data_IF_774369258479
#
_entry.id   IF_774369258479
#
_cell.length_a   1.000
_cell.length_b   1.000
_cell.length_c   1.000
_cell.angle_alpha   90.00
_cell.angle_beta   90.00
_cell.angle_gamma   90.00
#
_symmetry.space_group_name_H-M   'P 1'
#
loop_
_entity.id
_entity.type
_entity.pdbx_description
1 polymer ?
#
# COMPACT_ATOMS: atom_id res chain seq x y z
N UNK A 1 -22.34 -12.41 16.20
CA UNK A 1 -21.02 -12.86 15.54
C UNK A 1 -19.92 -11.80 15.82
N UNK A 2 -18.28 -12.67 15.51
CA UNK A 2 -17.50 -11.60 16.46
C UNK A 2 -16.97 -10.92 15.39
N UNK A 3 -16.42 -10.00 15.37
CA UNK A 3 -15.09 -9.25 14.49
C UNK A 3 -14.02 -9.73 14.34
N UNK A 4 -13.38 -9.99 13.16
CA UNK A 4 -11.89 -10.33 12.93
C UNK A 4 -10.93 -9.56 12.03
N UNK A 5 -9.90 -9.20 12.62
CA UNK A 5 -8.92 -8.14 11.87
C UNK A 5 -8.05 -8.40 11.85
N UNK A 6 -7.18 -8.66 9.99
CA UNK A 6 -6.37 -8.90 9.93
C UNK A 6 -5.45 -7.81 9.28
N UNK A 7 -4.42 -8.13 9.81
CA UNK A 7 -2.97 -7.08 9.64
C UNK A 7 -1.97 -7.88 8.74
N UNK A 8 -2.15 -7.17 7.62
CA UNK A 8 -0.74 -7.68 6.49
C UNK A 8 0.07 -6.70 6.33
N UNK A 9 1.50 -6.79 6.54
CA UNK A 9 2.28 -6.30 6.00
C UNK A 9 2.64 -6.73 4.66
N UNK A 10 3.09 -5.40 3.80
CA UNK A 10 3.44 -5.64 2.04
C UNK A 10 4.47 -6.57 1.91
N UNK A 11 4.45 -7.39 1.02
CA UNK A 11 5.37 -8.25 -0.02
C UNK A 11 6.53 -7.64 0.29
N UNK A 12 7.85 -7.82 -0.45
CA UNK A 12 9.43 -8.17 -0.57
C UNK A 12 9.45 -6.22 -1.41
N UNK A 13 10.14 -5.94 -1.51
CA UNK A 13 10.01 -4.43 -2.09
C UNK A 13 10.85 -4.55 -3.16
N UNK A 14 10.95 -4.29 -4.20
CA UNK A 14 12.24 -4.24 -5.88
C UNK A 14 13.42 -3.33 -5.07
N UNK A 15 12.96 -2.16 -4.10
CA UNK A 15 14.46 -1.82 -3.30
C UNK A 15 15.47 -2.44 -2.60
N UNK A 16 14.58 -3.19 -2.15
CA UNK A 16 15.60 -4.06 -1.09
C UNK A 16 16.82 -5.14 -1.67
N UNK A 17 16.14 -4.76 -2.76
CA UNK A 17 16.66 -6.11 -3.89
C UNK A 17 17.89 -5.89 -4.63
N UNK A 18 16.84 -4.52 -5.69
CA UNK A 18 18.18 -3.66 -6.29
C UNK A 18 18.33 -2.83 -6.14
N UNK A 19 19.49 -2.14 -5.75
CA UNK A 19 19.61 -0.44 -5.43
C UNK A 19 19.68 0.13 -6.30
N UNK A 20 19.30 -0.19 -7.70
CA UNK A 20 19.48 0.35 -9.17
C UNK A 20 17.88 0.63 -9.67
N UNK A 21 16.97 -0.14 -8.84
CA UNK A 21 15.28 -0.20 -9.27
C UNK A 21 14.84 1.28 -10.08
N UNK A 22 15.29 1.94 -9.58
CA UNK A 22 14.75 3.23 -10.11
C UNK A 22 15.37 3.64 -11.35
N UNK A 23 16.44 3.54 -11.86
CA UNK A 23 17.13 3.99 -13.21
C UNK A 23 16.89 2.76 -14.05
N UNK A 24 16.84 1.03 -13.63
CA UNK A 24 16.57 0.27 -13.98
C UNK A 24 15.16 -0.28 -14.71
N UNK A 25 14.31 -0.13 -13.99
CA UNK A 25 12.71 -0.70 -13.81
C UNK A 25 12.24 -0.10 -12.94
N UNK A 26 12.00 1.29 -13.31
CA UNK A 26 10.96 2.81 -12.86
C UNK A 26 9.73 2.38 -14.14
N UNK A 27 9.00 1.86 -14.39
CA UNK A 27 8.31 1.40 -15.66
C UNK A 27 7.33 2.75 -15.63
N UNK A 28 6.87 2.91 -14.12
CA UNK A 28 5.61 3.56 -13.71
C UNK A 28 5.95 5.22 -13.15
N UNK A 29 7.16 5.82 -12.95
CA UNK A 29 8.12 6.62 -12.79
C UNK A 29 7.95 6.75 -11.30
N UNK A 30 7.39 5.80 -10.46
CA UNK A 30 7.21 6.10 -8.73
C UNK A 30 8.82 6.67 -8.26
N UNK A 31 8.02 7.44 -7.26
CA UNK A 31 9.01 7.84 -6.26
C UNK A 31 9.96 6.66 -5.58
N UNK A 32 11.18 7.51 -5.07
CA UNK A 32 11.81 6.45 -4.68
C UNK A 32 11.53 5.87 -3.19
N UNK A 33 10.88 6.21 -2.31
CA UNK A 33 10.17 6.21 -0.94
C UNK A 33 8.74 4.57 -1.56
N UNK A 34 8.16 4.82 -2.60
CA UNK A 34 7.87 3.86 -3.14
C UNK A 34 7.83 2.69 -4.75
N UNK A 35 8.59 2.22 -4.11
CA UNK A 35 8.63 1.21 -4.51
C UNK A 35 7.89 -0.09 -4.98
N UNK A 36 7.66 -0.78 -5.95
CA UNK A 36 7.24 -1.64 -6.03
C UNK A 36 7.41 -3.15 -5.83
N UNK A 37 6.70 -3.96 -5.50
CA UNK A 37 6.95 -5.61 -5.46
C UNK A 37 8.00 -5.79 -5.64
N UNK A 38 8.71 -7.03 -5.53
CA UNK A 38 9.83 -7.98 -6.22
C UNK A 38 8.90 -8.96 -6.77
N UNK A 39 9.93 -9.42 -7.84
CA UNK A 39 9.38 -10.90 -8.62
C UNK A 39 8.99 -11.58 -7.39
N UNK A 40 9.67 -11.69 -6.42
CA UNK A 40 9.19 -12.49 -4.96
C UNK A 40 8.27 -12.33 -4.43
N UNK A 41 8.57 -10.74 -3.97
CA UNK A 41 7.32 -9.95 -3.18
C UNK A 41 6.14 -10.80 -3.64
N UNK A 42 6.17 -10.80 -5.11
CA UNK A 42 4.67 -11.11 -5.87
C UNK A 42 3.91 -12.76 -5.69
N UNK A 43 4.89 -13.44 -5.98
CA UNK A 43 5.08 -14.71 -5.37
C UNK A 43 4.60 -14.78 -3.76
N UNK A 44 4.99 -13.97 -3.01
CA UNK A 44 4.49 -14.03 -1.20
C UNK A 44 3.26 -13.75 -1.41
N UNK A 45 3.11 -12.65 -1.73
CA UNK A 45 1.75 -12.47 -1.83
C UNK A 45 0.70 -13.12 -2.74
N UNK A 46 1.17 -13.88 -3.59
CA UNK A 46 -0.16 -15.16 -3.98
C UNK A 46 -0.10 -16.79 -3.17
N UNK A 47 0.93 -16.42 -2.62
CA UNK A 47 1.23 -17.70 -1.58
C UNK A 47 0.11 -16.99 -0.66
N UNK A 48 0.26 -16.10 -0.24
CA UNK A 48 -1.41 -15.43 1.02
C UNK A 48 -2.29 -15.36 1.19
N UNK A 49 -2.38 -15.20 -0.66
CA UNK A 49 -4.13 -15.86 -1.16
C UNK A 49 -4.18 -17.08 -0.64
N UNK A 50 -3.46 -17.76 -1.04
CA UNK A 50 -3.91 -19.16 -1.00
C UNK A 50 -3.79 -19.91 0.56
N UNK A 51 -3.53 -19.04 1.25
CA UNK A 51 -3.60 -19.36 2.23
C UNK A 51 -4.77 -18.83 2.76
N UNK A 52 -5.77 -17.68 2.25
CA UNK A 52 -6.34 -17.42 3.02
C UNK A 52 -7.35 -17.39 2.21
N UNK A 53 -7.51 -18.65 1.06
CA UNK A 53 -8.39 -19.19 0.14
C UNK A 53 -9.89 -19.27 1.07
N UNK A 54 -9.82 -19.86 2.29
CA UNK A 54 -11.13 -20.19 3.11
C UNK A 54 -11.64 -18.77 4.03
N UNK A 55 -11.11 -17.99 3.70
CA UNK A 55 -11.02 -16.77 4.66
C UNK A 55 -12.04 -15.64 3.89
N UNK A 56 -13.21 -15.51 4.10
CA UNK A 56 -14.13 -14.04 3.48
C UNK A 56 -13.71 -12.90 4.36
N UNK A 57 -13.80 -12.01 3.29
CA UNK A 57 -13.34 -10.29 4.19
C UNK A 57 -14.49 -9.69 3.31
N UNK A 58 -15.24 -9.06 4.18
CA UNK A 58 -16.43 -7.83 4.11
C UNK A 58 -15.42 -6.70 3.72
N UNK A 59 -14.55 -6.57 3.83
CA UNK A 59 -13.83 -5.12 3.88
C UNK A 59 -12.30 -5.55 3.47
N UNK A 60 -11.53 -4.69 2.54
CA UNK A 60 -10.21 -4.45 2.72
C UNK A 60 -9.52 -3.55 2.54
N UNK A 61 -8.50 -3.08 3.00
CA UNK A 61 -7.65 -1.31 3.43
C UNK A 61 -6.58 -1.65 3.00
N UNK A 62 -6.46 -0.75 1.88
CA UNK A 62 -4.93 -0.51 1.92
C UNK A 62 -4.24 0.76 2.45
N UNK A 63 -2.87 0.55 2.97
CA UNK A 63 -2.06 2.54 2.57
C UNK A 63 -2.16 2.68 1.09
N UNK A 64 -1.90 4.10 0.66
CA UNK A 64 -1.38 4.95 -0.49
C UNK A 64 -0.54 4.21 -1.28
N UNK A 65 0.72 3.52 -0.50
CA UNK A 65 1.84 2.51 -0.83
C UNK A 65 1.85 1.89 -1.81
N UNK A 66 1.95 1.97 -3.15
CA UNK A 66 2.24 0.31 -4.13
C UNK A 66 2.00 -0.49 -3.84
N UNK A 67 3.16 -0.64 -3.37
CA UNK A 67 3.68 -2.25 -2.32
C UNK A 67 2.18 -2.66 -1.77
N UNK A 68 1.23 -1.82 -0.83
CA UNK A 68 0.94 -1.88 -0.15
C UNK A 68 -0.55 -2.66 -1.35
N UNK A 69 -0.87 -1.53 -2.23
CA UNK A 69 -2.10 -2.00 -2.86
C UNK A 69 -1.83 -3.24 -3.77
N UNK A 70 -0.52 -3.33 -4.04
CA UNK A 70 -0.38 -4.57 -4.89
C UNK A 70 -0.45 -5.71 -4.00
N UNK A 71 0.05 -5.72 -2.68
CA UNK A 71 -0.48 -6.49 -2.09
C UNK A 71 -1.15 -7.41 -1.73
N UNK A 72 -2.01 -6.23 -1.44
CA UNK A 72 -4.00 -6.31 -1.55
C UNK A 72 -4.75 -7.29 -2.42
N UNK A 73 -4.40 -6.64 -3.81
CA UNK A 73 -4.94 -7.56 -5.39
C UNK A 73 -4.95 -8.44 -5.22
N UNK A 74 -3.28 -8.95 -4.53
CA UNK A 74 -2.97 -10.29 -5.21
C UNK A 74 -3.73 -11.22 -4.42
N UNK A 75 -3.69 -10.80 -2.65
CA UNK A 75 -3.88 -11.77 -1.28
C UNK A 75 -5.70 -11.62 -1.85
N UNK A 76 -6.61 -10.71 -2.19
CA UNK A 76 -7.74 -11.10 -2.33
C UNK A 76 -8.06 -11.53 -3.93
N UNK A 77 -7.20 -11.69 -5.01
CA UNK A 77 -7.04 -13.21 -5.97
C UNK A 77 -7.96 -12.35 -6.92
N UNK A 78 -8.95 -13.61 -7.57
CA UNK A 78 -9.95 -13.30 -8.23
C UNK A 78 -11.60 -12.61 -7.18
N UNK A 79 -11.17 -12.57 -6.06
CA UNK A 79 -12.90 -11.88 -5.16
C UNK A 79 -12.78 -10.50 -6.09
N UNK A 80 -14.03 -10.58 -5.91
CA UNK A 80 -14.64 -9.07 -6.25
C UNK A 80 -14.67 -7.70 -5.09
N UNK A 81 -13.69 -7.70 -4.51
CA UNK A 81 -13.61 -7.01 -3.30
C UNK A 81 -13.30 -5.61 -3.31
N UNK A 82 -13.64 -4.20 -3.10
CA UNK A 82 -13.15 -3.30 -3.28
C UNK A 82 -12.06 -3.10 -2.65
N UNK A 83 -11.05 -2.51 -2.84
CA UNK A 83 -9.94 -2.11 -1.78
C UNK A 83 -10.04 -0.68 -1.48
N UNK A 84 -10.29 -0.24 -0.20
CA UNK A 84 -10.12 0.93 0.41
C UNK A 84 -9.09 1.72 0.37
N UNK A 85 -8.56 2.60 -0.72
CA UNK A 85 -7.25 3.58 -0.07
C UNK A 85 -6.92 4.08 1.13
N UNK A 86 -6.78 3.95 2.02
CA UNK A 86 -6.53 4.40 3.42
C UNK A 86 -5.05 5.84 3.96
N UNK A 87 -4.66 6.43 3.95
CA UNK A 87 -4.25 7.01 4.24
C UNK A 87 -3.12 7.14 5.42
N UNK A 88 -4.30 7.20 6.61
CA UNK A 88 -4.29 6.88 8.15
C UNK A 88 -3.55 5.65 7.92
N UNK A 89 -3.31 4.47 7.45
CA UNK A 89 -2.33 3.48 8.10
C UNK A 89 -1.38 3.20 6.71
N UNK A 90 -0.95 4.76 6.50
CA UNK A 90 0.57 4.73 5.46
C UNK A 90 1.13 4.28 6.60
N UNK A 91 3.27 4.36 6.10
CA UNK A 91 3.90 4.68 7.04
C UNK A 91 4.30 5.61 7.49
N UNK A 92 5.55 5.67 8.72
CA UNK A 92 5.99 6.97 9.26
C UNK A 92 6.43 8.06 8.31
N UNK A 93 5.88 9.20 7.30
CA UNK A 93 6.10 10.27 6.46
C UNK A 93 7.57 10.67 6.71
N UNK A 94 7.94 10.44 8.08
CA UNK A 94 9.69 10.97 8.10
C UNK A 94 10.84 9.77 7.19
N UNK A 95 10.33 9.13 7.23
CA UNK A 95 11.24 7.58 6.27
C UNK A 95 10.27 7.78 4.95
N UNK A 96 9.95 9.10 4.52
CA UNK A 96 9.87 9.26 3.01
C UNK A 96 10.61 9.86 2.16
N UNK A 97 9.77 10.15 1.06
CA UNK A 97 10.49 11.76 0.15
C UNK A 97 9.38 12.57 1.15
N UNK A 98 9.94 14.04 1.05
CA UNK A 98 9.53 15.34 1.28
C UNK A 98 8.63 16.13 -0.25
N UNK A 99 7.60 16.07 -0.36
CA UNK A 99 6.19 15.48 -0.16
C UNK A 99 6.54 13.51 -0.18
N UNK A 100 5.86 12.85 0.20
CA UNK A 100 6.04 11.59 0.16
C UNK A 100 5.19 10.89 -1.60
N UNK A 101 5.86 10.06 -1.82
CA UNK A 101 5.36 9.46 -3.18
C UNK A 101 4.35 8.80 -3.45
N UNK A 102 3.48 8.83 -2.93
CA UNK A 102 2.34 8.62 -2.80
C UNK A 102 1.18 9.00 -3.97
N UNK A 103 0.58 7.54 -4.88
CA UNK A 103 -0.01 7.85 -6.39
C UNK A 103 -1.31 8.17 -5.75
N UNK A 104 -2.04 8.91 -7.21
CA UNK A 104 -3.09 9.33 -6.85
C UNK A 104 -3.92 8.24 -6.66
N UNK A 105 -5.60 7.81 -6.45
CA UNK A 105 -6.54 6.90 -6.21
C UNK A 105 -6.54 6.28 -7.52
N UNK A 106 -7.07 7.49 -8.60
CA UNK A 106 -7.30 7.37 -10.05
C UNK A 106 -6.22 6.71 -10.65
N UNK A 107 -4.68 6.92 -10.28
CA UNK A 107 -3.92 6.62 -10.98
C UNK A 107 -3.50 5.09 -10.70
N UNK A 108 -4.05 4.87 -9.29
CA UNK A 108 -3.93 3.23 -8.66
C UNK A 108 -4.88 2.61 -9.44
N UNK A 109 -6.00 2.99 -9.49
CA UNK A 109 -6.92 2.22 -10.42
C UNK A 109 -6.59 1.75 -11.30
N UNK A 110 -6.38 2.70 -12.20
CA UNK A 110 -5.94 2.14 -13.92
C UNK A 110 -5.10 1.17 -13.82
N UNK A 111 -4.14 0.84 -12.03
CA UNK A 111 -3.68 -0.24 -12.81
C UNK A 111 -4.12 -1.25 -11.84
N UNK A 112 -4.56 -1.04 -10.90
CA UNK A 112 -5.18 -2.18 -9.98
C UNK A 112 -7.13 -1.87 -9.98
N UNK A 113 -7.58 -1.96 -10.93
CA UNK A 113 -8.98 -2.03 -11.07
C UNK A 113 -10.12 -2.17 -9.66
N UNK A 114 -9.87 -2.98 -8.99
CA UNK A 114 -11.04 -2.91 -7.84
C UNK A 114 -10.45 -2.05 -6.28
N UNK A 115 -9.33 -0.54 -6.67
CA UNK A 115 -9.53 0.29 -5.92
C UNK A 115 -10.59 1.18 -6.16
N UNK A 116 -11.14 1.37 -5.23
CA UNK A 116 -12.47 1.91 -4.63
C UNK A 116 -11.97 3.43 -4.93
N UNK A 117 -12.42 4.12 -6.07
CA UNK A 117 -12.23 5.82 -5.69
C UNK A 117 -13.58 5.94 -5.17
N UNK A 118 -14.19 5.59 -4.56
CA UNK A 118 -15.79 6.19 -3.85
C UNK A 118 -15.43 6.42 -2.73
N UNK A 119 -14.49 5.27 -2.04
CA UNK A 119 -14.28 5.41 -0.69
C UNK A 119 -13.59 6.84 -0.22
N UNK A 120 -14.41 7.48 0.33
CA UNK A 120 -13.69 8.55 1.32
C UNK A 120 -13.11 8.09 2.49
N UNK A 121 -11.54 8.76 2.55
CA UNK A 121 -10.61 8.56 3.61
C UNK A 121 -10.89 9.09 4.87
N UNK A 122 -10.91 8.16 6.01
CA UNK A 122 -10.74 8.66 7.53
C UNK A 122 -9.54 9.62 7.96
N UNK A 123 -8.50 9.29 7.35
CA UNK A 123 -7.66 10.35 7.69
C UNK A 123 -6.65 11.12 6.18
N UNK A 124 -6.56 12.09 6.15
CA UNK A 124 -6.40 12.82 4.98
C UNK A 124 -4.73 13.11 5.04
N UNK A 125 -4.04 12.85 4.10
CA UNK A 125 -2.65 12.99 3.96
C UNK A 125 -2.25 14.35 4.76
N UNK A 126 -2.72 15.22 4.24
CA UNK A 126 -3.00 16.86 5.34
C UNK A 126 -2.21 16.88 6.04
N UNK A 127 -3.57 16.14 7.42
CA UNK A 127 -3.65 15.78 8.40
C UNK A 127 -2.51 15.40 9.32
N UNK A 128 -1.74 14.07 8.52
CA UNK A 128 -0.96 12.83 8.97
C UNK A 128 0.27 14.01 9.21
N UNK A 129 0.90 14.88 7.70
CA UNK A 129 1.90 15.66 7.73
C UNK A 129 2.01 16.51 8.81
N UNK A 130 0.63 16.75 9.49
CA UNK A 130 0.56 18.29 10.33
C UNK A 130 1.17 17.04 11.82
N UNK A 131 0.83 16.28 11.44
CA UNK A 131 0.41 15.37 13.26
C UNK A 131 2.26 15.03 13.29
N UNK A 132 2.83 14.35 11.78
CA UNK A 132 4.12 14.16 12.16
C UNK A 132 5.17 15.05 12.16
N UNK A 133 4.50 16.56 11.38
CA UNK A 133 5.78 17.33 12.30
C UNK A 133 5.96 17.57 13.81
N UNK A 134 4.73 17.63 14.12
CA UNK A 134 4.58 17.79 15.51
C UNK A 134 5.17 16.79 16.60
N UNK A 135 5.23 15.29 16.12
CA UNK A 135 5.62 14.14 16.54
C UNK A 135 7.05 14.62 16.43
N UNK A 136 7.88 14.88 15.56
CA UNK A 136 9.48 15.49 15.40
C UNK A 136 9.45 16.48 16.53
N UNK A 137 8.89 17.61 16.70
CA UNK A 137 9.01 18.47 17.51
C UNK A 137 9.40 17.91 18.74
N UNK A 138 8.82 16.77 19.30
CA UNK A 138 9.11 16.17 20.59
C UNK A 138 10.35 15.48 20.72
N UNK A 139 10.77 15.37 20.14
CA UNK A 139 12.25 14.18 19.69
C UNK A 139 13.81 15.13 19.61
N UNK A 140 13.63 16.36 19.94
CA UNK A 140 14.61 17.95 19.90
C UNK A 140 14.56 18.50 21.36
#
# INVERSE_FOLDING_TARGET
MGRTLWVIRHAEREDNINRSWQKAKNPRGLNSDNSPLSERGRKQADELAKRFADIDFDHVFASPFDRTVETATRTINNRQIPIKVEPGIAEAFYLCESPPGLEDVAMLKKVYPLVDETYEPVFLIRFLRKAMEMMHAFHV
#
